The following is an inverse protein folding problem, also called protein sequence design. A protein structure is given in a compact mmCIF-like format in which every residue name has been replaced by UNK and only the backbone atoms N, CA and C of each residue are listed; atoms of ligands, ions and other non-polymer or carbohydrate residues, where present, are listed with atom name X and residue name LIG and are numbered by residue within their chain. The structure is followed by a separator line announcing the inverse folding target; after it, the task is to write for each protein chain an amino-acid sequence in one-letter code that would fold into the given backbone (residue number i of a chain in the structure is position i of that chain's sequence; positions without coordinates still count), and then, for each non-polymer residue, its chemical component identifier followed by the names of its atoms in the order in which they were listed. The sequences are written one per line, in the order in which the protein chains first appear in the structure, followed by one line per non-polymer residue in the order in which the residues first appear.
data_IF_425585754991
#
_entry.id   IF_425585754991
#
_cell.length_a   1.000
_cell.length_b   1.000
_cell.length_c   1.000
_cell.angle_alpha   90.00
_cell.angle_beta   90.00
_cell.angle_gamma   90.00
#
_symmetry.space_group_name_H-M   'P 1'
#
loop_
_entity.id
_entity.type
_entity.pdbx_description
1 polymer ?
#
# COMPACT_ATOMS: atom_id res chain seq x y z
N UNK A 1 8.18 28.52 -4.11
CA UNK A 1 8.62 27.31 -3.98
C UNK A 1 9.32 26.51 -4.80
N UNK A 2 9.74 25.44 -4.25
CA UNK A 2 10.97 24.74 -4.95
C UNK A 2 10.26 24.25 -6.43
N UNK A 3 11.54 24.77 -7.15
CA UNK A 3 11.23 24.16 -8.89
C UNK A 3 12.07 22.83 -8.97
N UNK A 4 11.93 22.13 -7.96
CA UNK A 4 12.60 20.90 -8.33
C UNK A 4 12.49 19.80 -7.63
N UNK A 5 11.75 18.79 -7.31
CA UNK A 5 11.82 17.76 -6.63
C UNK A 5 12.67 17.30 -5.76
N UNK A 6 12.17 16.93 -4.90
CA UNK A 6 13.09 16.71 -3.78
C UNK A 6 12.63 15.38 -2.93
N UNK A 7 13.57 14.46 -2.90
CA UNK A 7 14.12 13.42 -2.83
C UNK A 7 13.92 12.91 -1.43
N UNK A 8 12.38 11.99 -0.79
CA UNK A 8 11.86 12.36 0.05
C UNK A 8 11.60 10.73 0.80
N UNK A 9 12.11 9.77 0.35
CA UNK A 9 12.37 8.28 0.13
C UNK A 9 13.54 7.55 -0.50
N UNK A 10 13.93 6.39 -0.03
CA UNK A 10 14.79 5.44 -0.60
C UNK A 10 14.95 4.61 -0.02
N UNK A 11 14.10 2.80 -1.14
CA UNK A 11 14.63 1.86 -0.79
C UNK A 11 15.69 1.09 -1.72
N UNK A 12 15.84 -0.40 -1.74
CA UNK A 12 16.39 -1.55 -2.23
C UNK A 12 16.13 -0.79 -3.72
N UNK A 13 15.76 -0.60 -4.43
CA UNK A 13 15.42 -1.00 -5.57
C UNK A 13 15.18 0.63 -6.18
N UNK A 14 14.09 2.03 -5.50
CA UNK A 14 14.05 2.69 -5.84
C UNK A 14 14.22 3.98 -5.33
N UNK A 15 14.59 5.40 -5.36
CA UNK A 15 13.98 6.30 -5.01
C UNK A 15 12.70 7.60 -5.05
N UNK A 16 12.48 7.81 -4.15
CA UNK A 16 10.94 8.54 -4.48
C UNK A 16 11.44 10.02 -4.08
N UNK A 17 10.82 10.63 -5.59
CA UNK A 17 10.96 12.59 -5.37
C UNK A 17 9.55 12.52 -5.31
N UNK A 18 9.09 14.32 -4.80
CA UNK A 18 8.19 14.76 -5.16
C UNK A 18 7.79 16.16 -5.57
N UNK A 19 7.57 16.55 -6.46
CA UNK A 19 6.72 18.05 -6.55
C UNK A 19 5.57 18.43 -7.15
N UNK A 20 5.03 19.44 -5.79
CA UNK A 20 3.75 19.66 -5.80
C UNK A 20 2.76 18.32 -5.38
N UNK A 21 2.05 18.20 -6.01
CA UNK A 21 0.82 17.38 -5.91
C UNK A 21 1.18 15.68 -6.95
N UNK A 22 2.77 15.74 -7.22
CA UNK A 22 3.33 14.42 -8.35
C UNK A 22 4.03 14.10 -7.37
N UNK A 23 4.66 12.33 -7.22
CA UNK A 23 5.60 11.55 -6.61
C UNK A 23 6.00 11.01 -7.77
N UNK A 24 7.50 11.05 -7.82
CA UNK A 24 8.27 10.28 -8.82
C UNK A 24 9.02 9.26 -8.09
N UNK A 25 8.37 7.53 -8.29
CA UNK A 25 9.06 6.72 -8.18
C UNK A 25 10.58 6.34 -9.29
N UNK A 26 11.62 6.81 -9.11
CA UNK A 26 12.80 6.46 -10.11
C UNK A 26 13.56 5.04 -9.51
N UNK A 27 13.99 4.49 -10.33
CA UNK A 27 14.39 3.31 -9.91
C UNK A 27 15.73 2.81 -10.16
N UNK A 28 16.24 1.54 -9.42
CA UNK A 28 17.86 1.95 -9.78
C UNK A 28 17.85 1.57 -11.38
N UNK A 29 19.07 1.60 -11.92
CA UNK A 29 19.13 0.96 -13.55
C UNK A 29 18.90 -0.64 -14.00
N UNK A 30 18.10 -0.70 -15.14
CA UNK A 30 17.55 -2.39 -15.04
C UNK A 30 16.76 -3.13 -14.37
N UNK A 31 15.74 -2.39 -13.85
CA UNK A 31 14.46 -2.89 -13.59
C UNK A 31 13.66 -3.08 -14.36
N UNK A 32 13.77 -4.24 -14.75
CA UNK A 32 12.47 -4.66 -15.48
C UNK A 32 10.90 -4.96 -15.37
N UNK A 33 11.10 -4.51 -13.94
CA UNK A 33 9.55 -4.48 -13.50
C UNK A 33 9.18 -3.20 -12.80
N UNK A 34 9.80 -2.23 -13.84
CA UNK A 34 9.32 -1.14 -13.46
C UNK A 34 7.60 -0.58 -14.31
N UNK A 35 7.78 -1.48 -15.98
CA UNK A 35 6.77 -1.45 -16.37
C UNK A 35 5.90 -2.37 -16.15
N UNK A 36 6.29 -3.74 -15.45
CA UNK A 36 4.90 -3.70 -15.30
C UNK A 36 4.34 -3.74 -13.66
N UNK A 37 4.98 -3.04 -12.56
CA UNK A 37 4.60 -2.12 -11.75
C UNK A 37 3.42 -0.82 -12.09
N UNK A 38 3.89 0.01 -13.24
CA UNK A 38 3.06 0.91 -13.89
C UNK A 38 1.93 0.08 -14.56
N UNK A 39 1.85 -1.05 -15.55
CA UNK A 39 0.89 -1.85 -15.69
C UNK A 39 -0.30 -2.00 -14.28
N UNK A 40 0.42 -2.74 -13.59
CA UNK A 40 -0.44 -3.22 -12.28
C UNK A 40 -0.97 -2.12 -11.45
N UNK A 41 -0.30 -0.44 -11.27
CA UNK A 41 -0.75 0.18 -10.65
C UNK A 41 -1.74 1.02 -11.55
N UNK A 42 -1.93 0.93 -13.24
CA UNK A 42 -3.40 1.31 -13.72
C UNK A 42 -4.43 0.69 -13.60
N UNK A 43 -4.01 -0.91 -13.64
CA UNK A 43 -5.02 -1.89 -13.78
C UNK A 43 -5.58 -1.39 -12.19
N UNK A 44 -4.53 -1.68 -11.09
CA UNK A 44 -5.63 -1.62 -9.97
C UNK A 44 -6.35 -0.02 -9.94
N UNK A 45 -5.48 1.01 -10.10
CA UNK A 45 -6.16 2.33 -9.97
C UNK A 45 -7.58 2.24 -10.45
N UNK A 46 -7.90 2.06 -11.90
CA UNK A 46 -8.86 1.32 -11.98
C UNK A 46 -9.80 0.81 -12.12
N UNK A 47 -9.28 -0.11 -11.44
CA UNK A 47 -10.62 -1.61 -11.28
C UNK A 47 -10.94 -1.59 -10.09
N UNK A 48 -10.00 -1.14 -9.16
CA UNK A 48 -10.21 -1.47 -8.00
C UNK A 48 -10.84 0.06 -6.71
N UNK A 49 -9.87 1.22 -7.27
CA UNK A 49 -10.77 2.24 -6.56
C UNK A 49 -11.76 2.63 -6.43
N UNK A 50 -12.40 2.85 -7.46
CA UNK A 50 -14.24 2.93 -7.28
C UNK A 50 -14.74 2.48 -5.68
N UNK A 51 -15.49 3.24 -5.02
CA UNK A 51 -15.72 3.09 -3.55
C UNK A 51 -14.81 2.32 -2.92
N UNK A 52 -13.76 2.48 -2.99
CA UNK A 52 -12.95 1.79 -1.92
C UNK A 52 -12.32 2.36 -0.93
N UNK A 53 -12.00 1.71 0.08
CA UNK A 53 -11.84 2.47 1.16
C UNK A 53 -9.93 2.46 1.10
N UNK A 54 -9.18 1.72 0.69
CA UNK A 54 -8.08 1.89 1.10
C UNK A 54 -7.40 2.47 -1.07
N UNK A 55 -6.40 3.14 -1.37
CA UNK A 55 -6.91 3.78 -2.75
C UNK A 55 -5.57 3.38 -3.07
N UNK A 56 -5.17 3.28 -4.56
CA UNK A 56 -4.05 3.22 -5.18
C UNK A 56 -3.73 4.87 -5.66
N UNK A 57 -2.52 4.91 -5.44
CA UNK A 57 -2.49 6.93 -6.43
C UNK A 57 -2.96 6.95 -7.92
N UNK A 58 -3.31 7.53 -8.51
CA UNK A 58 -3.18 7.90 -9.75
C UNK A 58 -2.22 7.92 -10.37
N UNK A 59 -1.86 6.34 -11.21
CA UNK A 59 -0.77 7.19 -11.89
C UNK A 59 -0.80 7.92 -13.05
N UNK A 60 0.20 8.80 -13.37
CA UNK A 60 0.69 9.22 -14.93
C UNK A 60 1.43 9.37 -15.66
N UNK A 61 2.44 8.79 -15.44
CA UNK A 61 3.50 8.45 -17.05
C UNK A 61 4.28 7.37 -16.63
N UNK A 62 5.19 6.99 -17.18
CA UNK A 62 6.24 6.30 -17.36
C UNK A 62 7.28 6.74 -18.21
N UNK A 63 8.47 6.59 -17.66
CA UNK A 63 9.44 7.04 -18.27
C UNK A 63 10.36 5.97 -18.33
N UNK A 64 10.21 5.49 -20.17
CA UNK A 64 11.03 4.37 -19.91
C UNK A 64 12.47 4.32 -19.94
N UNK A 65 13.38 2.98 -20.46
CA UNK A 65 14.95 3.22 -20.03
C UNK A 65 15.49 4.17 -21.39
N UNK A 66 14.91 4.00 -22.57
CA UNK A 66 15.16 5.13 -23.57
C UNK A 66 14.74 6.49 -23.27
N UNK A 67 14.07 7.01 -22.01
CA UNK A 67 13.75 8.25 -22.11
C UNK A 67 12.29 8.33 -22.47
N UNK A 68 11.13 7.39 -23.13
CA UNK A 68 9.97 7.80 -24.15
C UNK A 68 9.35 8.09 -22.72
N UNK A 69 8.47 8.75 -22.81
CA UNK A 69 7.53 9.18 -21.98
C UNK A 69 6.12 8.54 -22.31
N UNK A 70 5.32 7.28 -21.57
CA UNK A 70 3.81 7.09 -21.91
C UNK A 70 3.34 7.30 -21.04
N UNK A 71 2.00 8.13 -21.75
CA UNK A 71 1.17 8.37 -20.77
C UNK A 71 0.10 7.03 -20.08
N UNK A 72 -0.51 7.01 -18.71
CA UNK A 72 -1.22 6.01 -17.92
C UNK A 72 -2.05 5.43 -18.16
N UNK A 73 -2.97 6.70 -18.59
CA UNK A 73 -4.24 6.44 -19.80
C UNK A 73 -4.24 6.76 -21.27
N UNK A 74 -4.91 5.91 -22.13
CA UNK A 74 -5.17 5.84 -23.71
C UNK A 74 -5.73 7.94 -23.78
N UNK A 75 -5.10 8.38 -24.64
CA UNK A 75 -5.53 9.51 -25.07
C UNK A 75 -5.34 10.81 -24.14
N UNK A 76 -4.61 10.55 -22.50
CA UNK A 76 -4.57 11.42 -21.79
C UNK A 76 -3.13 12.13 -22.18
N UNK A 77 -2.95 13.38 -21.96
CA UNK A 77 -1.73 14.13 -22.05
C UNK A 77 -1.25 14.08 -20.95
N UNK A 78 0.78 14.13 -21.11
CA UNK A 78 1.45 14.16 -19.57
C UNK A 78 0.82 15.61 -19.66
N UNK A 79 1.49 16.17 -18.38
CA UNK A 79 1.39 17.53 -17.82
C UNK A 79 3.14 18.10 -18.38
N UNK A 80 3.16 18.82 -19.08
CA UNK A 80 5.00 19.87 -19.50
C UNK A 80 5.65 19.46 -18.35
N UNK A 81 5.41 19.76 -16.68
CA UNK A 81 6.36 20.14 -15.60
C UNK A 81 6.66 18.41 -15.26
N UNK A 82 5.24 17.35 -15.47
CA UNK A 82 5.44 16.29 -15.31
C UNK A 82 6.48 15.31 -16.28
N UNK A 83 6.69 15.85 -16.81
CA UNK A 83 7.83 15.38 -18.30
C UNK A 83 8.86 16.39 -18.20
N UNK A 84 9.16 17.06 -18.06
CA UNK A 84 10.67 18.11 -17.77
C UNK A 84 10.90 17.54 -16.53
N UNK A 85 10.53 16.75 -15.83
CA UNK A 85 10.69 16.14 -13.66
C UNK A 85 11.21 14.66 -14.20
N UNK A 86 10.60 14.18 -15.06
CA UNK A 86 10.95 13.18 -15.46
C UNK A 86 12.14 12.77 -16.13
N UNK A 87 11.96 13.78 -16.93
CA UNK A 87 13.60 14.13 -17.46
C UNK A 87 14.55 14.15 -17.26
N UNK A 88 14.74 14.54 -15.65
CA UNK A 88 15.69 14.77 -14.86
C UNK A 88 16.40 13.81 -14.14
N UNK A 89 15.39 13.04 -13.80
CA UNK A 89 15.37 11.67 -13.11
C UNK A 89 16.26 10.64 -14.05
N UNK A 90 16.62 9.15 -13.27
CA UNK A 90 17.36 8.37 -14.17
C UNK A 90 16.14 7.61 -14.05
N UNK A 91 16.14 6.90 -15.41
CA UNK A 91 15.21 6.01 -16.56
C UNK A 91 15.56 4.41 -15.18
N UNK A 92 14.34 3.75 -15.25
CA UNK A 92 13.24 4.08 -15.28
C UNK A 92 12.46 4.69 -14.46
N UNK A 93 10.93 5.62 -14.55
CA UNK A 93 10.53 6.28 -13.59
C UNK A 93 9.26 6.22 -13.88
N UNK A 94 8.88 6.08 -12.78
CA UNK A 94 6.66 6.24 -12.94
C UNK A 94 6.71 7.60 -11.86
N UNK A 95 5.80 8.52 -13.04
CA UNK A 95 4.97 9.76 -11.91
C UNK A 95 3.70 9.38 -11.58
N UNK A 96 3.46 9.51 -10.34
CA UNK A 96 2.10 9.06 -10.11
C UNK A 96 1.52 10.36 -8.93
N UNK A 97 0.06 10.27 -8.61
CA UNK A 97 -0.48 11.02 -7.44
C UNK A 97 0.84 10.91 -6.24
N UNK A 98 0.55 12.10 -5.35
CA UNK A 98 1.90 11.63 -4.09
C UNK A 98 0.90 11.61 -3.21
N UNK A 99 1.20 10.57 -2.45
CA UNK A 99 0.53 10.23 -1.36
C UNK A 99 1.30 11.34 -0.18
N UNK A 100 0.35 12.46 0.57
CA UNK A 100 1.14 13.30 1.50
C UNK A 100 1.65 12.75 2.82
N UNK A 101 2.32 13.59 3.64
CA UNK A 101 2.49 13.33 5.10
C UNK A 101 1.71 13.22 5.79
N UNK A 102 1.36 12.36 6.50
CA UNK A 102 0.19 12.63 7.94
C UNK A 102 -0.05 13.70 8.36
N UNK A 103 -1.05 13.74 8.97
CA UNK A 103 -1.31 15.53 9.83
C UNK A 103 -0.65 15.52 11.18
N UNK A 104 0.15 16.87 11.02
CA UNK A 104 1.18 17.07 12.70
C UNK A 104 0.37 16.64 14.06
N UNK A 105 -1.03 16.89 13.85
CA UNK A 105 -1.62 15.88 15.14
C UNK A 105 -1.27 14.80 14.99
N UNK A 106 -1.19 13.95 14.33
CA UNK A 106 -0.89 12.50 14.42
C UNK A 106 0.67 12.35 14.57
N UNK A 107 1.72 12.94 14.25
CA UNK A 107 3.08 13.07 13.81
C UNK A 107 3.07 13.01 15.68
N UNK A 108 2.62 14.15 16.31
CA UNK A 108 3.07 14.69 17.59
C UNK A 108 2.58 13.61 18.52
N UNK A 109 1.33 13.29 18.41
CA UNK A 109 0.61 11.70 19.50
C UNK A 109 1.38 10.81 19.20
N UNK A 110 1.85 10.28 17.46
CA UNK A 110 2.66 9.21 17.33
C UNK A 110 4.07 9.05 18.17
N UNK A 111 4.36 10.30 18.04
CA UNK A 111 6.18 10.95 18.95
C UNK A 111 5.95 9.94 20.16
N UNK A 112 4.91 10.43 20.61
CA UNK A 112 4.68 9.88 22.11
C UNK A 112 4.53 8.58 22.59
N UNK A 113 3.96 7.79 21.37
CA UNK A 113 3.60 6.54 21.50
C UNK A 113 4.77 5.47 21.32
N UNK A 114 5.33 5.64 20.87
CA UNK A 114 6.66 5.11 20.05
C UNK A 114 8.19 5.63 21.20
N UNK A 115 8.14 6.75 21.66
CA UNK A 115 8.75 7.55 22.75
C UNK A 115 10.14 7.71 21.99
N UNK A 116 9.78 8.87 20.98
CA UNK A 116 10.27 9.45 19.92
C UNK A 116 10.73 10.83 20.39
N UNK A 117 11.68 11.44 19.93
CA UNK A 117 11.98 12.93 20.85
C UNK A 117 11.34 13.25 19.71
N UNK A 118 10.52 15.12 20.77
CA UNK A 118 9.59 15.47 20.06
C UNK A 118 10.33 16.61 18.51
N UNK A 119 11.50 17.04 18.90
CA UNK A 119 12.00 17.03 17.42
C UNK A 119 12.14 16.09 16.26
N UNK A 120 11.73 15.69 16.07
CA UNK A 120 11.75 14.85 15.39
C UNK A 120 10.41 13.97 14.81
N UNK A 121 9.28 14.55 15.65
CA UNK A 121 8.02 14.51 15.23
C UNK A 121 8.14 14.58 13.89
N UNK A 122 8.34 16.37 13.35
CA UNK A 122 7.88 16.44 11.80
C UNK A 122 8.49 15.60 10.81
N UNK A 123 9.63 14.72 11.38
CA UNK A 123 10.02 13.99 10.23
C UNK A 123 9.35 12.93 9.95
N UNK A 124 8.02 12.45 10.44
CA UNK A 124 7.36 11.16 10.26
C UNK A 124 6.62 11.42 9.27
N UNK A 125 6.75 10.72 7.92
CA UNK A 125 5.85 10.72 6.74
C UNK A 125 4.53 10.31 6.19
N UNK A 126 4.95 9.06 6.56
CA UNK A 126 3.97 7.74 6.45
C UNK A 126 3.36 6.44 7.71
N UNK A 127 2.46 6.30 7.98
CA UNK A 127 2.57 5.33 8.52
C UNK A 127 1.99 3.73 8.02
N UNK A 128 3.14 2.75 8.35
CA UNK A 128 2.73 1.55 7.34
C UNK A 128 1.48 0.92 8.33
N UNK A 129 0.76 -0.03 8.06
CA UNK A 129 -0.48 -0.93 8.35
C UNK A 129 -0.30 -2.16 8.85
N UNK A 130 0.67 -2.08 9.85
CA UNK A 130 1.08 -3.82 10.00
C UNK A 130 -0.01 -4.31 10.96
N UNK A 131 -1.26 -4.73 10.26
CA UNK A 131 -2.71 -5.42 11.27
C UNK A 131 -1.72 -7.08 11.16
N UNK A 132 -0.94 -7.14 10.49
CA UNK A 132 -0.50 -8.69 11.18
C UNK A 132 0.80 -8.80 12.13
N UNK A 133 1.14 -8.00 12.74
CA UNK A 133 1.48 -7.70 13.73
C UNK A 133 1.30 -7.56 15.14
N UNK A 134 1.82 -8.07 16.28
CA UNK A 134 1.32 -7.70 17.61
C UNK A 134 1.82 -6.70 18.05
N UNK A 135 3.32 -6.65 17.62
CA UNK A 135 4.23 -5.20 18.46
C UNK A 135 5.23 -5.38 17.38
N UNK A 136 6.02 -3.84 17.77
CA UNK A 136 6.95 -2.94 16.66
C UNK A 136 8.09 -3.95 17.04
N UNK A 137 8.94 -4.11 16.32
CA UNK A 137 10.58 -4.77 16.12
C UNK A 137 11.31 -4.11 15.28
N UNK A 138 12.75 -3.63 15.70
CA UNK A 138 13.43 -2.94 15.18
C UNK A 138 13.39 -1.98 15.40
N UNK A 139 14.31 -0.86 14.71
CA UNK A 139 14.49 0.31 14.41
C UNK A 139 13.33 1.23 13.74
N UNK A 140 12.94 2.23 13.96
CA UNK A 140 11.80 3.25 13.60
C UNK A 140 12.45 3.59 12.72
N UNK A 141 11.75 3.60 11.32
CA UNK A 141 12.02 4.19 10.19
C UNK A 141 10.60 5.32 10.11
N UNK A 142 11.22 7.05 10.34
CA UNK A 142 10.32 8.16 10.19
C UNK A 142 9.71 8.28 8.74
N UNK A 143 10.37 7.59 7.73
CA UNK A 143 9.64 7.66 6.82
C UNK A 143 8.27 7.00 6.49
N UNK A 144 8.62 6.02 7.15
CA UNK A 144 7.32 4.87 7.26
C UNK A 144 7.21 4.24 8.71
N UNK A 145 6.50 4.74 9.84
CA UNK A 145 6.58 4.27 10.87
C UNK A 145 5.38 3.13 10.89
N UNK A 146 5.87 1.84 10.92
CA UNK A 146 4.68 0.43 11.34
C UNK A 146 3.66 0.66 11.90
N UNK A 147 2.31 0.47 12.17
CA UNK A 147 1.30 0.68 13.16
C UNK A 147 1.10 -0.60 12.94
N UNK A 148 0.74 -0.78 14.42
CA UNK A 148 0.10 -2.44 14.47
C UNK A 148 -1.18 -1.97 15.28
N UNK A 149 -1.89 -3.18 15.48
CA UNK A 149 -3.25 -2.94 15.83
C UNK A 149 -3.79 -1.97 17.17
N UNK A 150 -3.02 -2.17 18.06
CA UNK A 150 -2.38 -1.61 19.41
C UNK A 150 -1.81 -0.25 19.38
N UNK A 151 -1.02 -0.27 18.39
CA UNK A 151 -0.27 0.81 18.43
C UNK A 151 -1.37 2.20 17.29
N UNK A 152 -2.21 1.63 16.61
CA UNK A 152 -3.33 2.19 16.02
C UNK A 152 -4.22 2.86 16.62
N UNK A 153 -4.85 1.68 17.54
CA UNK A 153 -6.17 2.01 18.54
C UNK A 153 -5.36 3.33 19.12
N UNK A 154 -4.40 3.41 20.05
CA UNK A 154 -4.09 4.08 20.82
C UNK A 154 -3.92 5.66 20.38
N UNK A 155 -3.20 5.88 18.78
CA UNK A 155 -3.11 6.54 17.75
C UNK A 155 -4.16 7.07 18.08
N UNK A 156 -5.37 6.44 17.52
CA UNK A 156 -6.65 6.91 17.38
C UNK A 156 -7.21 7.75 18.36
N UNK A 157 -7.48 6.73 19.49
CA UNK A 157 -8.12 7.12 20.96
C UNK A 157 -7.06 8.64 21.47
N UNK A 158 -5.61 8.81 20.93
CA UNK A 158 -5.05 10.28 21.28
C UNK A 158 -5.30 11.07 20.91
N UNK A 159 -5.91 11.12 19.03
CA UNK A 159 -6.16 12.35 18.32
C UNK A 159 -7.89 12.07 18.53
N UNK A 160 -8.68 11.42 18.91
CA UNK A 160 -9.64 11.70 18.91
C UNK A 160 -10.16 13.13 19.11
N UNK A 161 -11.09 13.85 18.04
CA UNK A 161 -11.63 15.50 18.05
C UNK A 161 -10.85 16.28 17.37
N UNK A 162 -9.24 15.77 17.00
CA UNK A 162 -8.51 16.45 16.13
C UNK A 162 -8.70 15.62 14.24
N UNK A 163 -7.97 14.38 14.71
CA UNK A 163 -8.40 13.86 13.33
C UNK A 163 -9.34 12.38 13.48
N UNK A 164 -10.46 12.28 12.69
CA UNK A 164 -11.05 11.29 12.60
C UNK A 164 -10.30 9.90 11.76
N UNK A 165 -10.43 8.82 12.79
CA UNK A 165 -9.37 7.88 12.27
C UNK A 165 -10.74 6.62 12.72
N UNK A 166 -10.75 6.14 11.59
CA UNK A 166 -11.87 4.99 11.73
C UNK A 166 -11.02 3.77 12.75
N UNK A 167 -12.29 2.89 12.99
CA UNK A 167 -11.72 1.70 13.91
C UNK A 167 -10.58 0.36 13.45
N UNK A 168 -9.81 0.17 14.05
CA UNK A 168 -9.08 -1.11 13.36
C UNK A 168 -9.17 -1.83 13.00
N UNK A 169 -10.79 -2.30 13.23
CA UNK A 169 -11.64 -3.69 12.59
C UNK A 169 -12.03 -3.11 11.07
N UNK A 170 -12.47 -1.45 10.92
CA UNK A 170 -12.47 -0.90 9.68
C UNK A 170 -11.45 -0.83 8.40
N UNK A 171 -10.30 -0.86 8.83
CA UNK A 171 -9.14 -0.94 8.57
C UNK A 171 -8.65 -2.21 7.98
N UNK A 172 -8.90 -3.25 8.90
CA UNK A 172 -8.76 -4.44 8.66
C UNK A 172 -9.83 -5.14 7.49
N UNK A 173 -10.94 -4.86 7.66
CA UNK A 173 -12.10 -4.87 6.60
C UNK A 173 -11.34 -4.40 5.26
N UNK A 174 -11.34 -3.14 5.28
CA UNK A 174 -10.71 -2.43 4.16
C UNK A 174 -9.88 -3.38 3.23
N UNK A 175 -8.40 -3.98 4.28
CA UNK A 175 -7.41 -4.25 4.10
C UNK A 175 -7.82 -5.63 2.73
N UNK A 176 -8.71 -6.43 3.54
CA UNK A 176 -9.27 -7.80 3.02
C UNK A 176 -10.35 -7.65 1.81
N UNK A 177 -10.75 -6.29 1.66
CA UNK A 177 -11.77 -6.14 0.58
C UNK A 177 -10.63 -5.08 -0.10
N UNK A 178 -9.57 -4.74 -0.25
CA UNK A 178 -8.19 -4.51 -1.04
C UNK A 178 -7.61 -5.59 -1.88
N UNK A 179 -7.15 -6.50 -0.74
CA UNK A 179 -6.60 -7.54 -1.78
C UNK A 179 -7.56 -8.52 -2.36
N UNK A 180 -8.99 -8.42 -2.23
CA UNK A 180 -9.96 -9.22 -3.07
C UNK A 180 -10.27 -8.25 -4.47
N UNK A 181 -10.43 -7.19 -4.14
CA UNK A 181 -10.00 -6.36 -5.69
C UNK A 181 -8.97 -6.80 -6.42
N UNK A 182 -7.56 -6.55 -5.51
CA UNK A 182 -6.40 -6.76 -6.54
C UNK A 182 -6.65 -8.22 -6.88
N UNK A 183 -6.83 -9.15 -6.36
CA UNK A 183 -6.87 -10.83 -7.18
C UNK A 183 -8.24 -11.20 -8.02
N UNK A 184 -9.39 -9.97 -7.75
CA UNK A 184 -10.57 -10.67 -8.71
C UNK A 184 -10.87 -9.98 -10.16
N UNK A 185 -10.54 -8.31 -9.16
CA UNK A 185 -10.91 -7.17 -9.84
C UNK A 185 -9.79 -7.09 -11.25
N UNK A 186 -8.50 -6.58 -10.48
CA UNK A 186 -7.34 -6.18 -11.17
C UNK A 186 -6.58 -7.89 -11.33
N UNK A 187 -6.74 -8.60 -11.92
CA UNK A 187 -6.10 -10.06 -11.63
C UNK A 187 -4.89 -9.76 -11.52
N UNK A 188 -4.54 -9.95 -10.09
CA UNK A 188 -3.40 -10.18 -9.72
C UNK A 188 -3.04 -10.84 -8.11
N UNK A 189 -1.85 -11.17 -7.70
CA UNK A 189 -1.78 -11.90 -6.75
C UNK A 189 -1.29 -11.43 -5.22
N UNK A 190 -1.03 -9.96 -5.39
CA UNK A 190 -1.56 -9.30 -4.51
C UNK A 190 -0.61 -9.52 -3.65
N UNK A 191 1.20 -9.82 -4.65
CA UNK A 191 2.52 -10.09 -3.36
C UNK A 191 3.20 -8.77 -3.48
N UNK A 192 3.87 -8.48 -2.56
CA UNK A 192 4.61 -7.53 -1.45
C UNK A 192 4.20 -6.05 -1.31
N UNK A 193 2.44 -6.08 -1.66
CA UNK A 193 2.12 -4.84 -1.56
C UNK A 193 2.08 -4.29 0.18
N UNK A 194 2.27 -2.46 -0.17
CA UNK A 194 1.99 -2.39 1.22
C UNK A 194 0.60 -1.78 1.46
N UNK A 195 0.74 -1.07 2.86
CA UNK A 195 -0.76 -0.76 2.76
C UNK A 195 -0.37 0.63 4.20
N UNK A 196 -0.85 1.91 3.55
CA UNK A 196 -0.25 3.11 4.64
C UNK A 196 -1.34 3.99 4.96
N UNK A 197 -1.27 4.51 6.23
CA UNK A 197 -2.22 5.64 6.09
C UNK A 197 -0.84 6.73 5.92
N UNK A 198 -2.04 7.86 5.36
CA UNK A 198 -1.36 9.13 4.42
C UNK A 198 -2.53 10.50 4.50
N UNK A 199 -1.97 11.49 3.95
CA UNK A 199 -3.05 12.84 4.07
C UNK A 199 -3.28 13.31 2.08
N UNK A 200 -4.24 13.52 1.74
CA UNK A 200 -4.74 13.39 0.45
C UNK A 200 -4.44 15.37 -0.02
N UNK A 201 -3.45 15.99 1.05
CA UNK A 201 -2.95 17.49 0.51
C UNK A 201 -4.03 18.43 0.96
N UNK A 202 -5.40 18.17 1.57
CA UNK A 202 -6.65 19.01 2.19
C UNK A 202 -6.21 18.70 3.88
N UNK A 203 -5.10 18.07 4.68
CA UNK A 203 -5.38 17.67 5.80
C UNK A 203 -5.87 16.68 6.01
N UNK A 204 -7.08 15.63 5.19
CA UNK A 204 -7.46 14.95 5.60
C UNK A 204 -6.73 13.33 5.78
N UNK A 205 -6.53 12.82 6.34
CA UNK A 205 -6.55 11.48 6.88
C UNK A 205 -7.08 10.12 5.58
N UNK A 206 -5.72 9.43 4.13
CA UNK A 206 -6.87 8.69 3.93
C UNK A 206 -5.41 7.25 3.51
N UNK A 207 -6.46 6.43 3.46
CA UNK A 207 -5.81 4.82 3.11
C UNK A 207 -4.95 4.41 1.99
N UNK A 208 -3.96 4.00 1.93
CA UNK A 208 -3.71 3.31 0.64
C UNK A 208 -2.86 2.38 0.80
N UNK A 209 -2.54 1.83 -1.29
CA UNK A 209 -2.08 0.63 -0.92
C UNK A 209 -1.18 1.03 -2.20
N UNK A 210 0.26 0.49 -2.15
CA UNK A 210 1.24 0.40 -3.11
C UNK A 210 2.07 -0.41 -2.85
N UNK A 211 3.55 0.03 -3.82
CA UNK A 211 4.46 -0.92 -4.15
C UNK A 211 4.41 -2.08 -4.87
N UNK A 212 3.51 -2.24 -6.23
CA UNK A 212 3.06 -3.00 -7.08
C UNK A 212 4.59 -3.73 -7.58
N UNK A 213 5.60 -3.79 -7.40
CA UNK A 213 6.73 -4.24 -7.99
C UNK A 213 7.06 -5.85 -8.38
N UNK A 214 6.20 -6.54 -7.47
CA UNK A 214 6.19 -7.69 -7.89
C UNK A 214 5.00 -8.85 -7.58
N UNK A 215 3.87 -7.84 -8.04
CA UNK A 215 2.82 -8.75 -8.38
C UNK A 215 2.84 -9.51 -9.62
N UNK A 216 1.94 -10.92 -9.92
CA UNK A 216 2.25 -11.09 -10.89
C UNK A 216 0.52 -11.61 -10.89
N UNK A 217 0.18 -11.49 -12.58
CA UNK A 217 -0.90 -11.89 -13.04
C UNK A 217 -1.35 -13.53 -12.12
N UNK A 218 -2.79 -13.23 -11.79
CA UNK A 218 -3.89 -14.52 -11.70
C UNK A 218 -4.23 -14.90 -12.98
N UNK A 219 -3.52 -16.04 -13.67
CA UNK A 219 -4.44 -16.67 -14.45
C UNK A 219 -5.48 -16.76 -14.54
N UNK A 220 -7.02 -17.31 -15.45
CA UNK A 220 -7.80 -17.63 -15.48
C UNK A 220 -8.06 -18.80 -14.48
N UNK A 221 -7.11 -19.67 -14.45
CA UNK A 221 -6.92 -21.03 -13.03
C UNK A 221 -6.28 -20.56 -12.16
N UNK A 222 -6.35 -19.66 -11.58
CA UNK A 222 -5.99 -19.18 -10.33
C UNK A 222 -5.26 -20.72 -9.51
N UNK A 223 -3.67 -20.71 -9.43
CA UNK A 223 -3.22 -21.45 -8.11
C UNK A 223 -3.28 -20.71 -7.20
N UNK A 224 -4.16 -21.50 -6.73
CA UNK A 224 -4.52 -21.35 -4.66
C UNK A 224 -3.85 -21.32 -3.77
N UNK A 225 -2.44 -22.42 -4.21
CA UNK A 225 -1.18 -22.24 -3.60
C UNK A 225 -0.71 -21.54 -3.79
N UNK A 226 0.07 -21.02 -4.86
CA UNK A 226 0.94 -19.71 -5.10
C UNK A 226 0.11 -18.37 -4.37
N UNK A 227 -1.30 -18.13 -4.53
CA UNK A 227 -2.10 -16.87 -3.79
C UNK A 227 -1.77 -17.20 -2.62
N UNK A 228 -1.49 -18.11 -1.40
CA UNK A 228 -1.82 -18.01 -0.10
C UNK A 228 -0.88 -18.06 0.24
N UNK A 229 0.63 -18.34 -0.30
CA UNK A 229 1.69 -18.59 -0.33
C UNK A 229 2.21 -16.51 -0.37
N UNK A 230 1.32 -15.82 -1.27
CA UNK A 230 1.79 -14.81 -1.49
C UNK A 230 1.43 -13.59 -0.61
N UNK A 231 0.09 -14.03 -0.26
CA UNK A 231 -0.73 -13.61 0.93
C UNK A 231 -0.05 -13.73 1.95
N UNK A 232 0.36 -15.00 2.21
CA UNK A 232 1.44 -15.14 3.62
C UNK A 232 3.09 -14.45 4.05
N UNK A 233 3.53 -13.85 2.74
CA UNK A 233 4.78 -13.41 2.32
C UNK A 233 4.65 -12.12 3.03
N UNK A 234 3.16 -11.80 2.98
CA UNK A 234 2.83 -10.40 3.40
C UNK A 234 2.43 -10.27 4.75
N UNK A 235 2.58 -11.12 5.95
CA UNK A 235 1.96 -11.62 7.04
C UNK A 235 2.39 -10.23 7.75
N UNK A 236 3.48 -9.41 7.55
CA UNK A 236 3.17 -8.00 8.58
C UNK A 236 2.51 -7.56 8.60
N UNK A 237 1.37 -7.40 7.46
CA UNK A 237 -0.01 -6.85 7.15
C UNK A 237 -1.08 -7.41 6.69
N UNK A 238 -1.24 -8.54 7.49
CA UNK A 238 -2.35 -9.59 8.00
C UNK A 238 -2.34 -10.08 8.88
N UNK A 239 -3.32 -9.69 9.22
CA UNK A 239 -3.82 -10.53 10.58
C UNK A 239 -4.08 -12.10 10.02
N UNK A 240 -3.59 -13.29 10.67
CA UNK A 240 -3.58 -14.98 9.82
C UNK A 240 -4.38 -15.33 11.13
N UNK A 241 -4.94 -15.00 12.56
CA UNK A 241 -5.53 -15.88 13.86
C UNK A 241 -6.14 -14.60 14.38
N UNK A 242 -7.08 -15.43 14.87
CA UNK A 242 -7.85 -14.32 15.74
C UNK A 242 -9.22 -13.33 14.97
N UNK A 243 -9.75 -12.84 16.40
CA UNK A 243 -10.86 -11.43 15.97
C UNK A 243 -10.38 -10.94 14.55
N UNK A 244 -9.32 -10.35 14.31
CA UNK A 244 -8.94 -9.67 13.18
C UNK A 244 -8.57 -10.15 12.11
N UNK A 245 -8.71 -11.42 12.50
CA UNK A 245 -8.70 -12.89 11.04
C UNK A 245 -9.91 -12.54 10.43
N UNK A 246 -11.06 -12.90 11.41
CA UNK A 246 -11.95 -12.90 10.76
C UNK A 246 -13.06 -11.40 9.99
N UNK A 247 -12.35 -10.56 10.75
CA UNK A 247 -12.53 -9.30 9.73
C UNK A 247 -12.28 -8.88 8.75
N UNK A 248 -10.94 -9.45 8.67
CA UNK A 248 -9.98 -9.00 7.48
C UNK A 248 -10.98 -10.70 6.19
N UNK A 249 -11.09 -11.52 6.56
CA UNK A 249 -11.85 -12.70 5.47
C UNK A 249 -13.29 -11.73 5.42
N UNK A 250 -13.96 -11.06 6.25
CA UNK A 250 -15.53 -10.56 6.14
C UNK A 250 -15.40 -9.35 5.24
N UNK A 251 -14.28 -8.81 5.30
CA UNK A 251 -13.88 -7.39 4.32
C UNK A 251 -13.82 -8.41 2.92
N UNK A 252 -12.85 -9.08 2.60
CA UNK A 252 -12.27 -10.26 1.66
C UNK A 252 -13.62 -10.42 0.96
N UNK A 253 -14.53 -11.35 1.73
CA UNK A 253 -15.54 -11.88 1.14
C UNK A 253 -16.98 -11.36 0.98
N UNK A 254 -16.67 -9.63 1.29
CA UNK A 254 -17.50 -9.10 0.79
C UNK A 254 -17.35 -8.05 -0.86
N UNK A 255 -16.47 -8.59 -1.36
CA UNK A 255 -15.99 -8.02 -2.54
C UNK A 255 -15.74 -9.20 -3.84
N UNK A 256 -16.42 -10.69 -3.29
CA UNK A 256 -16.52 -11.91 -3.99
C UNK A 256 -18.18 -11.62 -4.78
N UNK A 257 -18.12 -11.90 -6.07
CA UNK A 257 -19.17 -12.13 -7.04
C UNK A 257 -19.24 -12.93 -7.84
N UNK A 258 -19.95 -12.83 -8.51
CA UNK A 258 -20.88 -14.37 -9.62
C UNK A 258 -19.68 -15.15 -9.91
N UNK A 259 -18.45 -14.27 -10.56
CA UNK A 259 -17.61 -15.26 -11.35
C UNK A 259 -15.97 -15.40 -10.25
N UNK A 260 -16.09 -14.55 -9.67
CA UNK A 260 -14.66 -14.92 -8.53
C UNK A 260 -15.37 -15.50 -7.37
N UNK A 261 -16.68 -15.55 -6.77
CA UNK A 261 -17.01 -16.09 -5.95
C UNK A 261 -16.02 -17.82 -5.27
N UNK A 262 -16.39 -18.92 -5.94
CA UNK A 262 -15.95 -19.98 -5.86
C UNK A 262 -14.13 -19.79 -5.83
N UNK A 263 -13.79 -18.92 -6.69
CA UNK A 263 -12.03 -18.84 -6.62
C UNK A 263 -11.99 -18.47 -4.85
N UNK A 264 -12.56 -17.50 -5.01
CA UNK A 264 -12.39 -16.82 -3.68
C UNK A 264 -12.13 -17.46 -2.47
N UNK A 265 -13.49 -18.33 -2.40
CA UNK A 265 -14.24 -19.07 -1.25
C UNK A 265 -12.89 -20.17 -1.03
N UNK A 266 -12.61 -20.33 -2.20
CA UNK A 266 -11.27 -21.52 -1.92
C UNK A 266 -10.18 -20.89 -1.40
N UNK A 267 -9.99 -19.75 -2.19
CA UNK A 267 -8.72 -19.10 -1.44
C UNK A 267 -8.79 -19.22 0.32
N UNK A 268 -10.16 -18.33 0.54
CA UNK A 268 -9.94 -18.40 1.60
C UNK A 268 -10.10 -19.97 2.58
N UNK A 269 -10.76 -20.91 2.35
CA UNK A 269 -10.61 -22.01 2.62
C UNK A 269 -9.27 -22.44 2.80
N UNK A 270 -8.45 -22.47 2.12
CA UNK A 270 -6.99 -22.68 2.02
C UNK A 270 -5.88 -22.05 2.94
N UNK A 271 -6.13 -20.98 2.81
CA UNK A 271 -5.49 -19.72 3.74
C UNK A 271 -6.11 -20.24 5.21
N UNK A 272 -6.95 -20.68 5.43
CA UNK A 272 -8.02 -21.32 7.11
C UNK A 272 -6.95 -22.40 7.43
N UNK A 273 -7.46 -23.20 6.48
CA UNK A 273 -6.34 -24.59 6.55
C UNK A 273 -5.20 -24.40 7.54
N UNK A 274 -4.00 -23.71 6.39
CA UNK A 274 -2.92 -23.93 6.44
C UNK A 274 -2.53 -22.83 7.70
N UNK A 275 -3.03 -21.55 8.70
CA UNK A 275 -3.50 -21.26 9.83
C UNK A 275 -3.39 -22.49 10.46
N UNK A 276 -4.66 -23.55 10.91
CA UNK A 276 -4.65 -24.51 11.54
C UNK A 276 -3.49 -25.23 11.84
N UNK A 277 -2.96 -25.88 10.60
CA UNK A 277 -2.03 -26.41 10.54
C UNK A 277 -0.28 -25.91 11.28
N UNK A 278 -0.24 -24.43 11.13
CA UNK A 278 0.65 -23.61 11.52
C UNK A 278 0.43 -23.73 13.13
N UNK A 279 -0.55 -23.60 13.84
CA UNK A 279 -0.84 -23.50 15.09
C UNK A 279 -0.90 -24.69 15.61
N UNK A 280 -1.47 -25.84 14.90
CA UNK A 280 -1.10 -27.37 15.41
C UNK A 280 0.81 -27.79 15.11
N UNK A 281 1.47 -27.16 14.25
CA UNK A 281 2.67 -27.80 14.44
C UNK A 281 3.39 -27.03 15.32
N UNK A 282 3.01 -26.24 15.71
CA UNK A 282 3.56 -25.01 16.79
C UNK A 282 3.71 -25.63 18.87
N UNK A 283 4.31 -26.87 18.21
CA UNK A 283 5.06 -27.17 19.21
C UNK A 283 6.34 -26.77 20.23
N UNK A 284 6.26 -25.84 20.93
CA UNK A 284 7.32 -25.36 22.06
C UNK A 284 8.26 -24.67 21.22
#
# INVERSE_FOLDING_TARGET
MSTQASKTASGSYASVYVLGGTAYKSFAREFEGAKNEFDALASVYTTCNPGAFLLAPKPIALQNADKSVDPAFAGEAVPADVVAELGKLPPPAIAMERIYDIPDALKGALAQIIKLDEKKAPEIKLCLLGMGREAIRGPVSLASVLLTPTTYADLAQRVKGAVALPPVEDVVRGIGAAVARIHWRAGYDANDIEFAMGADGSGHVKFFVFDFNKMERVGEKPDTDKLVKAFRSNNKYYPLSGALFEVLKAGYESQLDGASKEKGEAFLAALTKSSAEKEKSGTA
#
